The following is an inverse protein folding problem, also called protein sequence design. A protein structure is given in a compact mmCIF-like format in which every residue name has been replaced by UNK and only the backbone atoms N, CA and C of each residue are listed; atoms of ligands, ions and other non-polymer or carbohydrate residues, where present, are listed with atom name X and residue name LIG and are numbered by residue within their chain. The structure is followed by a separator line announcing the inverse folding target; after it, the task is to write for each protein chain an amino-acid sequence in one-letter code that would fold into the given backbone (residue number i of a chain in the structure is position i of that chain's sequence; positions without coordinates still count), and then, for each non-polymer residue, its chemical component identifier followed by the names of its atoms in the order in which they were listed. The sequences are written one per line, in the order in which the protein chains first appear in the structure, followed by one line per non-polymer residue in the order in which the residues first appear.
data_IF_992741681110
#
_entry.id   IF_992741681110
#
_cell.length_a   1.000
_cell.length_b   1.000
_cell.length_c   1.000
_cell.angle_alpha   90.00
_cell.angle_beta   90.00
_cell.angle_gamma   90.00
#
_symmetry.space_group_name_H-M   'P 1'
#
loop_
_entity.id
_entity.type
_entity.pdbx_description
1 polymer ?
#
# COMPACT_ATOMS: atom_id res chain seq x y z
N UNK A 1 -28.00 -12.02 4.43
CA UNK A 1 -27.42 -10.65 4.46
C UNK A 1 -26.71 -10.48 3.28
N UNK A 2 -27.13 -9.48 2.78
CA UNK A 2 -25.99 -8.48 1.61
C UNK A 2 -25.17 -8.64 2.21
N UNK A 3 -23.66 -8.67 1.65
CA UNK A 3 -22.47 -8.57 1.85
C UNK A 3 -21.68 -7.44 1.29
N UNK A 4 -21.18 -6.97 2.12
CA UNK A 4 -20.27 -5.45 1.59
C UNK A 4 -19.03 -5.66 0.98
N UNK A 5 -18.12 -4.80 0.14
CA UNK A 5 -17.18 -5.55 -0.23
C UNK A 5 -16.51 -4.00 -0.94
N UNK A 6 -15.37 -3.55 0.16
CA UNK A 6 -14.12 -2.22 -0.51
C UNK A 6 -13.08 -2.35 -0.92
N UNK A 7 -13.13 -2.26 -2.43
CA UNK A 7 -11.54 -2.05 -2.78
C UNK A 7 -10.82 -0.68 -2.65
N UNK A 8 -9.72 -0.74 -2.35
CA UNK A 8 -8.99 0.26 -1.90
C UNK A 8 -8.00 0.46 -2.83
N UNK A 9 -7.68 1.40 -4.07
CA UNK A 9 -6.15 1.42 -4.73
C UNK A 9 -5.49 2.52 -4.05
N UNK A 10 -4.02 2.23 -3.81
CA UNK A 10 -3.20 3.39 -3.34
C UNK A 10 -2.00 3.32 -4.01
N UNK A 11 -1.63 4.59 -3.86
CA UNK A 11 -0.09 4.79 -4.58
C UNK A 11 0.44 5.78 -3.45
N UNK A 12 1.58 5.21 -2.45
CA UNK A 12 1.99 5.74 -1.37
C UNK A 12 3.72 6.47 -2.09
N UNK A 13 3.60 7.21 -0.62
CA UNK A 13 5.06 7.84 -1.07
C UNK A 13 5.99 7.06 -1.44
N UNK A 14 7.18 7.25 -2.66
CA UNK A 14 8.66 7.04 -2.74
C UNK A 14 9.18 7.33 -2.25
N UNK A 15 10.82 6.71 -2.55
CA UNK A 15 11.74 6.94 -1.91
C UNK A 15 12.27 5.59 -0.69
N UNK A 16 13.62 5.97 -0.65
CA UNK A 16 14.04 4.23 0.46
C UNK A 16 14.38 4.94 2.19
N UNK A 17 14.54 6.14 2.03
CA UNK A 17 15.23 6.76 3.39
C UNK A 17 13.54 6.34 4.59
N UNK A 18 14.38 6.69 5.45
CA UNK A 18 13.94 6.73 6.67
C UNK A 18 12.51 7.37 6.23
N UNK A 19 12.40 8.77 6.42
CA UNK A 19 11.35 9.80 5.91
C UNK A 19 10.85 9.02 5.25
N UNK A 20 10.67 9.02 3.77
CA UNK A 20 10.11 8.02 3.09
C UNK A 20 9.15 7.00 3.96
N UNK A 21 9.93 6.15 4.57
CA UNK A 21 9.29 5.17 5.08
C UNK A 21 8.12 5.52 6.27
N UNK A 22 8.38 6.74 7.39
CA UNK A 22 7.03 7.52 7.74
C UNK A 22 6.04 7.73 7.00
N UNK A 23 6.33 8.72 5.99
CA UNK A 23 5.32 9.13 4.62
C UNK A 23 4.46 8.22 4.08
N UNK A 24 4.91 7.08 4.27
CA UNK A 24 3.88 6.14 3.37
C UNK A 24 2.69 5.57 4.73
N UNK A 25 3.89 5.60 6.32
CA UNK A 25 2.65 4.85 7.36
C UNK A 25 1.46 6.26 7.14
N UNK A 26 2.15 7.55 7.39
CA UNK A 26 1.52 8.51 7.66
C UNK A 26 0.12 8.61 6.18
N UNK A 27 0.66 8.33 5.16
CA UNK A 27 -0.26 8.24 3.89
C UNK A 27 -1.01 7.35 4.18
N UNK A 28 -1.00 6.25 4.24
CA UNK A 28 -1.43 4.76 4.77
C UNK A 28 -2.92 5.05 5.71
N UNK A 29 -2.50 5.97 6.86
CA UNK A 29 -3.43 6.40 7.82
C UNK A 29 -4.22 7.58 7.72
N UNK A 30 -3.91 8.23 6.78
CA UNK A 30 -5.15 9.53 6.27
C UNK A 30 -6.14 8.79 4.98
N UNK A 31 -5.47 8.14 4.51
CA UNK A 31 -6.45 7.44 3.55
C UNK A 31 -7.68 6.59 4.57
N UNK A 32 -6.97 5.87 4.91
CA UNK A 32 -7.80 5.00 6.25
C UNK A 32 -8.79 5.78 6.60
N UNK A 33 -8.48 7.03 7.58
CA UNK A 33 -9.16 7.65 8.22
C UNK A 33 -10.31 8.92 7.70
N UNK A 34 -9.95 8.94 6.46
CA UNK A 34 -10.61 10.01 5.97
C UNK A 34 -11.48 9.49 4.95
N UNK A 35 -11.36 8.79 4.58
CA UNK A 35 -12.14 7.81 3.17
C UNK A 35 -13.25 7.14 3.69
N UNK A 36 -14.18 8.50 3.33
CA UNK A 36 -15.57 7.47 3.67
C UNK A 36 -16.99 7.33 2.61
N UNK A 37 -17.44 6.42 2.59
CA UNK A 37 -18.27 6.85 1.49
C UNK A 37 -19.95 6.91 1.96
N UNK A 38 -20.60 8.08 1.47
CA UNK A 38 -22.17 8.49 1.69
C UNK A 38 -23.20 8.64 0.59
N UNK A 39 -23.82 8.01 0.56
CA UNK A 39 -24.97 8.20 -0.16
C UNK A 39 -25.81 9.88 0.21
N UNK A 40 -25.75 10.96 -0.77
CA UNK A 40 -26.47 12.09 -0.78
C UNK A 40 -27.95 12.32 -1.26
N UNK A 41 -29.08 12.97 -1.12
CA UNK A 41 -29.39 13.30 -1.82
C UNK A 41 -29.67 15.02 -1.73
N UNK A 42 -29.97 15.41 -2.68
CA UNK A 42 -30.52 17.06 -2.90
C UNK A 42 -31.38 17.29 -1.75
N UNK A 43 -30.85 18.28 -0.76
CA UNK A 43 -31.68 18.87 0.40
C UNK A 43 -33.18 19.22 -0.02
N UNK A 44 -34.39 18.97 0.22
CA UNK A 44 -35.74 19.15 -0.10
C UNK A 44 -35.82 20.93 -0.19
N UNK A 45 -34.68 21.36 0.22
CA UNK A 45 -34.43 23.12 0.62
C UNK A 45 -33.71 23.29 -0.77
N UNK A 46 -34.09 23.50 -1.66
CA UNK A 46 -32.67 24.00 -3.00
C UNK A 46 -32.43 25.22 -2.91
N UNK A 47 -32.43 26.19 -1.97
CA UNK A 47 -32.14 27.03 -1.46
C UNK A 47 -30.83 26.97 -0.93
N UNK A 48 -30.29 26.26 -0.19
CA UNK A 48 -29.17 25.63 0.28
C UNK A 48 -27.92 25.52 -0.35
N UNK A 49 -28.42 24.54 -1.40
CA UNK A 49 -27.18 23.87 -1.95
C UNK A 49 -26.70 22.63 -1.40
N UNK A 50 -27.06 22.27 -0.61
CA UNK A 50 -26.68 21.62 0.37
C UNK A 50 -27.24 19.57 0.28
N UNK A 51 -26.46 19.19 0.22
CA UNK A 51 -26.60 17.86 -0.05
C UNK A 51 -26.86 16.80 1.61
N UNK A 52 -27.71 16.01 2.05
CA UNK A 52 -28.66 15.40 2.65
C UNK A 52 -27.62 14.13 2.91
N UNK A 53 -27.29 13.20 3.80
CA UNK A 53 -27.26 12.23 4.01
C UNK A 53 -28.63 11.18 3.84
N UNK A 54 -28.37 10.10 3.14
CA UNK A 54 -29.39 9.42 3.71
C UNK A 54 -28.97 8.50 4.29
N UNK A 55 -27.78 7.93 4.51
CA UNK A 55 -27.60 6.58 5.66
C UNK A 55 -26.14 7.80 5.99
N UNK A 56 -25.81 6.76 7.18
CA UNK A 56 -24.72 7.33 7.60
C UNK A 56 -23.30 6.73 6.94
N UNK A 57 -22.70 7.76 6.88
CA UNK A 57 -21.43 7.66 5.98
C UNK A 57 -20.65 6.35 6.07
N UNK A 58 -20.07 5.38 5.73
CA UNK A 58 -19.45 4.17 5.70
C UNK A 58 -17.79 4.41 5.56
N UNK A 59 -17.03 3.85 6.73
CA UNK A 59 -15.61 3.88 6.13
C UNK A 59 -15.26 2.82 5.65
N UNK A 60 -13.67 2.45 5.29
CA UNK A 60 -13.34 1.34 4.73
C UNK A 60 -12.99 -0.04 5.55
N UNK A 61 -13.15 0.36 6.57
CA UNK A 61 -13.41 -0.70 7.73
C UNK A 61 -14.50 -1.69 8.20
N UNK A 62 -15.70 -0.42 7.87
CA UNK A 62 -17.08 -0.96 8.40
C UNK A 62 -17.57 -1.76 7.23
N UNK A 63 -16.97 -2.45 5.84
CA UNK A 63 -16.98 -3.89 5.01
C UNK A 63 -16.82 -4.79 5.51
N UNK A 64 -17.31 -5.97 4.86
CA UNK A 64 -17.41 -7.54 5.14
C UNK A 64 -15.76 -7.81 4.59
N UNK A 65 -15.94 -7.31 3.31
CA UNK A 65 -14.85 -7.53 3.00
C UNK A 65 -13.66 -6.57 2.30
N UNK A 66 -12.73 -6.28 2.85
CA UNK A 66 -11.68 -5.09 2.40
C UNK A 66 -10.33 -5.78 1.54
N UNK A 67 -10.34 -4.93 0.10
CA UNK A 67 -8.65 -4.97 -0.40
C UNK A 67 -8.01 -4.19 -0.36
N UNK A 68 -7.08 -4.01 -0.21
CA UNK A 68 -5.97 -3.09 -0.48
C UNK A 68 -5.02 -3.67 -1.55
N UNK A 69 -4.73 -2.36 -2.83
CA UNK A 69 -4.17 -3.25 -3.86
C UNK A 69 -2.94 -1.62 -4.37
N UNK A 70 -1.73 -2.09 -4.65
CA UNK A 70 -1.46 -1.05 -5.51
C UNK A 70 0.31 -0.30 -5.25
N UNK A 71 0.96 0.62 -5.74
CA UNK A 71 2.09 0.44 -5.39
C UNK A 71 2.06 1.45 -3.97
N UNK A 72 2.01 0.50 -3.01
CA UNK A 72 2.63 0.78 -1.28
C UNK A 72 3.98 1.35 -1.42
N UNK A 73 5.09 1.37 -1.91
CA UNK A 73 6.34 2.08 -2.25
C UNK A 73 7.28 1.53 -0.83
N UNK A 74 7.01 0.47 -0.29
CA UNK A 74 7.44 -0.45 0.66
C UNK A 74 8.54 -0.59 0.61
N UNK A 75 10.16 -0.79 0.38
CA UNK A 75 11.34 -0.58 0.68
C UNK A 75 11.83 -2.21 1.16
N UNK A 76 13.29 -2.76 0.60
CA UNK A 76 13.55 -3.70 1.32
C UNK A 76 15.01 -2.77 2.03
N UNK A 77 14.68 -2.83 3.72
CA UNK A 77 15.24 -2.55 4.56
C UNK A 77 16.63 -2.88 5.10
N UNK A 78 18.12 -1.92 4.48
CA UNK A 78 19.42 -2.24 4.39
C UNK A 78 20.23 -3.43 4.03
N UNK A 79 19.61 -3.64 2.86
CA UNK A 79 19.96 -4.16 1.78
C UNK A 79 20.86 -3.17 0.60
N UNK A 80 21.54 -3.38 -0.42
CA UNK A 80 22.27 -3.20 -1.25
C UNK A 80 21.78 -3.56 -2.70
N UNK A 81 21.90 -2.95 -3.21
CA UNK A 81 21.76 -3.42 -4.97
C UNK A 81 22.20 -4.89 -5.46
N UNK A 82 23.38 -4.90 -4.79
CA UNK A 82 24.00 -6.29 -5.43
C UNK A 82 23.71 -7.22 -4.54
N UNK A 83 23.36 -7.19 -3.21
CA UNK A 83 22.85 -7.88 -2.33
C UNK A 83 21.37 -8.54 -2.37
N UNK A 84 20.74 -7.33 -2.75
CA UNK A 84 19.13 -7.68 -3.55
C UNK A 84 19.30 -8.51 -4.79
N UNK A 85 19.39 -8.29 -5.47
CA UNK A 85 19.78 -8.88 -6.96
C UNK A 85 20.32 -10.57 -6.34
N UNK A 86 21.59 -10.42 -6.06
CA UNK A 86 22.26 -12.16 -5.66
C UNK A 86 21.14 -12.60 -4.69
N UNK A 87 20.49 -12.25 -3.94
CA UNK A 87 19.65 -12.94 -3.25
C UNK A 87 18.03 -13.67 -4.13
N UNK A 88 18.03 -12.76 -4.73
CA UNK A 88 17.01 -12.76 -6.24
C UNK A 88 17.61 -14.09 -6.95
N UNK A 89 18.83 -13.67 -7.72
CA UNK A 89 18.99 -14.96 -8.49
C UNK A 89 19.27 -16.23 -7.64
N UNK A 90 19.28 -16.40 -6.22
CA UNK A 90 19.38 -17.47 -5.56
C UNK A 90 18.10 -18.01 -5.11
N UNK A 91 16.77 -17.56 -5.31
CA UNK A 91 14.99 -17.72 -5.26
C UNK A 91 15.32 -16.86 -3.24
N UNK A 92 16.32 -16.66 -2.90
CA UNK A 92 16.50 -16.53 -0.94
C UNK A 92 15.22 -16.07 -1.01
N UNK A 93 13.82 -16.24 -1.40
CA UNK A 93 12.63 -15.06 -0.72
C UNK A 93 12.89 -14.49 0.46
N UNK A 94 13.06 -16.05 1.65
CA UNK A 94 13.00 -15.85 2.97
C UNK A 94 14.00 -14.34 3.50
N UNK A 95 15.35 -14.33 2.79
CA UNK A 95 16.11 -12.84 3.29
C UNK A 95 15.42 -12.05 2.51
N UNK A 96 15.28 -11.63 1.62
CA UNK A 96 14.48 -10.47 1.16
C UNK A 96 13.14 -10.37 2.03
N UNK A 97 12.40 -10.70 2.07
CA UNK A 97 10.95 -10.57 2.79
C UNK A 97 11.20 -10.27 4.47
N UNK A 98 12.11 -10.91 5.00
CA UNK A 98 12.66 -10.59 6.43
C UNK A 98 12.70 -9.19 6.71
N UNK A 99 13.40 -8.37 5.23
CA UNK A 99 13.78 -7.01 5.03
C UNK A 99 12.78 -5.77 4.55
N UNK A 100 11.72 -6.64 4.22
CA UNK A 100 10.57 -5.79 3.53
C UNK A 100 10.04 -4.73 4.41
N UNK A 101 9.70 -3.73 4.47
CA UNK A 101 9.38 -2.94 4.97
C UNK A 101 7.72 -2.66 5.33
N UNK A 102 7.19 -3.02 4.13
CA UNK A 102 5.47 -4.25 4.51
C UNK A 102 5.45 -4.63 5.69
N UNK A 103 6.04 -5.64 5.30
CA UNK A 103 5.97 -6.47 6.74
C UNK A 103 6.01 -6.28 7.73
N UNK A 104 7.77 -5.90 7.64
CA UNK A 104 7.60 -5.61 9.15
C UNK A 104 6.56 -3.78 10.12
N UNK A 105 6.12 -3.08 9.15
CA UNK A 105 5.11 -2.18 9.65
C UNK A 105 3.84 -2.98 10.02
N UNK A 106 3.60 -3.46 9.17
CA UNK A 106 2.16 -4.77 9.57
C UNK A 106 2.57 -5.35 10.79
N UNK A 107 3.16 -6.11 10.84
CA UNK A 107 4.10 -6.59 12.11
C UNK A 107 4.36 -5.50 13.26
N UNK A 108 4.54 -4.66 13.12
CA UNK A 108 4.49 -3.34 14.41
C UNK A 108 3.31 -3.00 14.65
N UNK A 109 2.12 -2.90 13.91
CA UNK A 109 0.84 -2.38 13.50
C UNK A 109 0.81 -1.12 13.26
N UNK A 110 1.79 -0.66 12.76
CA UNK A 110 1.90 0.70 11.91
C UNK A 110 0.62 1.28 10.65
N UNK A 111 0.53 0.21 10.00
CA UNK A 111 0.30 -0.31 8.43
C UNK A 111 -0.64 -1.38 8.68
N UNK A 112 -2.21 -1.24 7.77
CA UNK A 112 -3.05 -1.89 7.86
C UNK A 112 -3.47 -3.29 8.75
N UNK A 113 -3.24 -2.97 10.45
CA UNK A 113 -3.74 -3.92 10.86
C UNK A 113 -5.05 -4.47 10.80
N UNK A 114 -4.79 -5.77 11.39
CA UNK A 114 -5.77 -6.74 11.14
C UNK A 114 -5.87 -7.60 9.19
N UNK A 115 -5.10 -7.24 8.66
CA UNK A 115 -5.09 -7.52 7.45
C UNK A 115 -4.25 -8.56 7.28
N UNK A 116 -4.38 -9.46 6.44
CA UNK A 116 -3.45 -10.80 5.83
C UNK A 116 -3.02 -10.22 4.79
N UNK A 117 -1.59 -10.33 4.63
CA UNK A 117 -0.49 -10.01 3.14
C UNK A 117 -0.33 -11.69 3.06
N UNK A 118 -0.45 -12.33 1.60
CA UNK A 118 -0.08 -14.28 1.27
C UNK A 118 1.48 -14.08 1.24
N UNK A 119 2.43 -15.02 1.68
CA UNK A 119 3.48 -15.10 1.40
C UNK A 119 4.23 -14.60 -0.22
N UNK A 120 5.21 -14.05 0.32
CA UNK A 120 5.30 -13.30 -1.36
C UNK A 120 7.08 -14.74 -1.59
N UNK A 121 6.63 -15.24 -2.82
CA UNK A 121 7.06 -16.21 -3.61
C UNK A 121 7.43 -15.91 -5.27
N UNK A 122 7.50 -14.81 -5.30
CA UNK A 122 7.98 -13.91 -6.75
C UNK A 122 9.15 -12.74 -6.16
N UNK A 123 9.60 -12.60 -7.33
CA UNK A 123 11.11 -11.57 -7.12
C UNK A 123 10.25 -10.03 -7.04
N UNK A 124 10.86 -9.41 -6.28
CA UNK A 124 10.82 -8.19 -6.06
C UNK A 124 9.96 -7.23 -7.17
N UNK A 125 9.10 -6.46 -7.85
CA UNK A 125 8.17 -5.57 -8.61
C UNK A 125 9.16 -4.46 -9.44
N UNK A 126 10.01 -3.94 -8.53
CA UNK A 126 10.61 -2.72 -8.96
C UNK A 126 12.25 -3.00 -8.49
N UNK A 127 12.99 -2.04 -9.36
CA UNK A 127 13.11 -1.40 -10.90
C UNK A 127 13.70 -2.39 -11.61
N UNK A 128 13.22 -2.40 -12.95
CA UNK A 128 13.34 -2.66 -13.90
C UNK A 128 14.37 -1.62 -15.10
N UNK A 129 15.07 -1.88 -16.21
CA UNK A 129 15.34 -1.47 -17.48
C UNK A 129 14.46 -1.92 -18.00
N UNK A 130 13.66 -0.60 -18.66
CA UNK A 130 13.08 -0.60 -19.32
C UNK A 130 12.94 -1.77 -20.68
N UNK A 131 12.21 -2.69 -20.88
CA UNK A 131 12.11 -3.75 -21.59
C UNK A 131 12.76 -4.84 -21.52
N UNK A 132 13.21 -4.79 -20.35
CA UNK A 132 13.87 -6.08 -19.73
C UNK A 132 13.32 -6.42 -18.89
N UNK A 133 14.01 -7.79 -18.13
CA UNK A 133 13.71 -8.52 -16.75
C UNK A 133 14.94 -8.16 -15.93
N UNK A 134 16.13 -7.26 -16.13
CA UNK A 134 17.12 -6.77 -15.71
C UNK A 134 17.42 -5.47 -14.44
N UNK A 135 17.28 -6.28 -13.88
CA UNK A 135 17.06 -4.59 -12.28
C UNK A 135 17.96 -3.84 -12.53
N UNK A 136 17.51 -2.31 -12.17
CA UNK A 136 17.92 -0.31 -12.55
C UNK A 136 19.79 -0.61 -12.50
N UNK A 137 20.03 -0.89 -14.11
CA UNK A 137 21.73 -0.76 -14.01
C UNK A 137 21.19 0.86 -14.43
N UNK A 138 20.96 2.18 -14.15
CA UNK A 138 20.78 3.68 -14.42
C UNK A 138 21.83 3.76 -12.61
N UNK A 139 22.71 5.13 -13.29
CA UNK A 139 22.95 5.42 -12.16
C UNK A 139 22.57 5.58 -10.75
N UNK A 140 21.22 5.31 -10.52
CA UNK A 140 20.91 5.51 -9.12
C UNK A 140 20.74 4.17 -8.63
N UNK A 141 20.74 2.56 -9.72
CA UNK A 141 20.86 1.57 -8.87
C UNK A 141 20.04 1.09 -7.91
N UNK A 142 18.45 1.61 -8.08
CA UNK A 142 17.47 1.28 -7.13
C UNK A 142 17.64 0.16 -6.73
N UNK A 143 17.85 -0.34 -5.11
CA UNK A 143 17.77 -1.53 -4.60
C UNK A 143 16.09 -2.00 -5.43
N UNK A 144 16.70 -3.41 -5.58
CA UNK A 144 15.14 -4.21 -5.67
C UNK A 144 13.85 -4.35 -4.82
#
# INVERSE_FOLDING_TARGET
GERSICAVAAHLAAGADGAAYDRRCHDYAEIAARTVFGECLPSLYPSSGAMVPLVPPVSIDQHDLVVWAGDFNFRLAGLTHETAVHLVAERQWEKLWRRDELYRAMAAGRVFPGYDEGRLDFAPTYKYDLGSDVYDTSPKRRCP
#
